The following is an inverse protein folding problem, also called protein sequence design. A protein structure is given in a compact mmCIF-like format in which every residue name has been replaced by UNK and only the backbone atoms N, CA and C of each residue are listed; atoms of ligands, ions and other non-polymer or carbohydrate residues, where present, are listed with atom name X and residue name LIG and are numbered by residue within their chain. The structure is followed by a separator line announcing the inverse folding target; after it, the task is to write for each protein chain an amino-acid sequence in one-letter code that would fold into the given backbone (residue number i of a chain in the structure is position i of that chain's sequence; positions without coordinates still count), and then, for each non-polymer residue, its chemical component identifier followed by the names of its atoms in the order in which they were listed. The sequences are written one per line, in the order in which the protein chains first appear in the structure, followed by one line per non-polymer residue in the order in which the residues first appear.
data_IF_686627048921
#
_entry.id   IF_686627048921
#
_cell.length_a   1.000
_cell.length_b   1.000
_cell.length_c   1.000
_cell.angle_alpha   90.00
_cell.angle_beta   90.00
_cell.angle_gamma   90.00
#
_symmetry.space_group_name_H-M   'P 1'
#
loop_
_entity.id
_entity.type
_entity.pdbx_description
1 polymer ?
#
# COMPACT_ATOMS: atom_id res chain seq x y z
N UNK A 1 13.69 -0.33 47.09
CA UNK A 1 12.66 -1.43 46.86
C UNK A 1 11.45 -0.88 45.59
N UNK A 2 11.10 0.28 46.10
CA UNK A 2 9.97 1.29 45.29
C UNK A 2 10.81 1.73 44.18
N UNK A 3 12.30 1.71 43.62
CA UNK A 3 12.49 1.98 42.25
C UNK A 3 12.16 0.51 41.66
N UNK A 4 12.36 -0.25 41.50
CA UNK A 4 11.94 -1.65 41.02
C UNK A 4 10.54 -1.74 40.61
N UNK A 5 9.70 -1.49 41.09
CA UNK A 5 8.29 -0.88 40.16
C UNK A 5 7.92 -0.22 39.01
N UNK A 6 9.00 0.74 39.39
CA UNK A 6 8.73 1.77 38.19
C UNK A 6 9.32 0.72 36.77
N UNK A 7 10.82 0.26 36.89
CA UNK A 7 11.17 -0.37 35.50
C UNK A 7 9.66 -1.05 35.15
N UNK A 8 9.62 -1.89 35.86
CA UNK A 8 8.61 -3.19 35.55
C UNK A 8 7.74 -2.13 34.92
N UNK A 9 6.79 -1.19 35.37
CA UNK A 9 6.03 -0.74 34.81
C UNK A 9 6.47 0.03 33.23
N UNK A 10 7.07 0.09 33.03
CA UNK A 10 8.02 0.91 31.54
C UNK A 10 7.96 -0.31 30.62
N UNK A 11 8.28 -1.40 31.30
CA UNK A 11 8.40 -2.52 29.89
C UNK A 11 6.84 -3.39 30.04
N UNK A 12 6.19 -2.84 30.45
CA UNK A 12 4.04 -3.42 30.06
C UNK A 12 3.76 -2.45 29.10
N UNK A 13 4.46 -1.42 28.95
CA UNK A 13 3.93 -0.09 27.70
C UNK A 13 3.57 -1.12 26.58
N UNK A 14 2.77 -1.10 25.80
CA UNK A 14 2.30 -1.71 24.67
C UNK A 14 2.76 -1.22 23.40
N UNK A 15 3.47 -2.17 23.10
CA UNK A 15 3.97 -1.53 21.87
C UNK A 15 2.59 -1.52 20.60
N UNK A 16 2.36 -0.57 19.89
CA UNK A 16 1.64 -0.42 19.01
C UNK A 16 2.24 -0.85 18.08
N UNK A 17 1.45 -1.70 17.33
CA UNK A 17 1.76 -1.92 15.89
C UNK A 17 1.42 -1.29 14.65
N UNK A 18 2.68 0.01 14.74
CA UNK A 18 2.82 0.79 13.66
C UNK A 18 3.11 0.35 11.83
N UNK A 19 2.70 0.76 11.10
CA UNK A 19 3.47 0.49 9.46
C UNK A 19 4.73 1.25 10.09
N UNK A 20 5.78 0.88 9.37
CA UNK A 20 6.93 1.42 9.50
C UNK A 20 7.79 0.49 8.51
N UNK A 21 8.97 1.32 8.09
CA UNK A 21 10.10 1.08 7.45
C UNK A 21 10.39 -0.73 7.82
N UNK A 22 10.42 -1.07 6.82
CA UNK A 22 10.73 -2.80 6.85
C UNK A 22 9.50 -3.32 6.74
N UNK A 23 8.27 -2.91 7.10
CA UNK A 23 6.95 -2.99 7.14
C UNK A 23 6.68 -4.01 5.93
N UNK A 24 6.68 -5.41 5.28
CA UNK A 24 5.78 -5.69 4.74
C UNK A 24 4.66 -6.40 3.97
N UNK A 25 3.22 -6.12 3.02
CA UNK A 25 2.41 -6.69 3.12
C UNK A 25 2.08 -7.41 1.56
N UNK A 26 1.48 -8.41 1.82
CA UNK A 26 0.61 -9.17 1.03
C UNK A 26 -0.48 -8.91 0.72
N UNK A 27 -0.78 -8.74 -0.62
CA UNK A 27 -1.97 -8.12 -1.48
C UNK A 27 -3.07 -8.74 -2.19
N UNK A 28 -4.34 -9.18 -2.05
CA UNK A 28 -5.02 -9.98 -2.63
C UNK A 28 -6.06 -8.54 -3.98
N UNK A 29 -5.89 -8.48 -4.84
CA UNK A 29 -7.08 -8.00 -5.33
C UNK A 29 -8.67 -8.19 -5.41
N UNK A 30 -9.06 -7.39 -4.97
CA UNK A 30 -10.58 -7.94 -4.84
C UNK A 30 -11.37 -7.38 -6.23
N UNK A 31 -10.90 -6.37 -6.80
CA UNK A 31 -11.63 -5.82 -7.79
C UNK A 31 -10.48 -4.90 -8.39
N UNK A 32 -10.20 -4.95 -10.44
CA UNK A 32 -9.45 -4.39 -10.81
C UNK A 32 -10.24 -3.65 -12.01
N UNK A 33 -10.10 -2.62 -12.69
CA UNK A 33 -11.30 -2.22 -13.57
C UNK A 33 -10.25 -1.07 -14.23
N UNK A 34 -10.24 -0.62 -15.53
CA UNK A 34 -10.19 0.48 -16.43
C UNK A 34 -10.80 1.08 -17.58
N UNK A 35 -11.08 2.03 -17.33
CA UNK A 35 -11.78 3.16 -18.59
C UNK A 35 -11.15 3.27 -19.92
N UNK A 36 -10.96 2.77 -20.62
CA UNK A 36 -10.52 3.16 -21.78
C UNK A 36 -11.30 3.61 -22.99
N UNK A 37 -10.59 4.45 -23.85
CA UNK A 37 -11.97 5.40 -24.92
C UNK A 37 -13.38 4.62 -24.48
N UNK A 38 -13.78 5.18 -22.98
CA UNK A 38 -15.38 5.16 -23.17
C UNK A 38 -15.99 3.99 -22.98
N UNK A 39 -15.07 2.88 -23.20
CA UNK A 39 -14.96 0.99 -22.52
C UNK A 39 -14.47 1.17 -21.15
N UNK A 40 -15.36 0.22 -20.45
CA UNK A 40 -15.06 -0.58 -18.76
C UNK A 40 -14.93 -2.09 -19.19
N UNK A 41 -13.13 -1.84 -18.68
CA UNK A 41 -12.50 -3.13 -18.70
C UNK A 41 -12.29 -3.83 -17.10
N UNK A 42 -12.63 -5.16 -17.48
CA UNK A 42 -12.74 -5.58 -15.90
C UNK A 42 -11.37 -7.12 -15.73
N UNK A 43 -10.51 -6.40 -15.08
CA UNK A 43 -9.23 -7.07 -15.35
C UNK A 43 -8.98 -8.48 -14.21
N UNK A 44 -8.51 -9.44 -14.41
CA UNK A 44 -8.28 -10.74 -13.72
C UNK A 44 -7.89 -10.16 -12.08
N UNK A 45 -8.42 -10.24 -10.83
CA UNK A 45 -7.82 -10.12 -9.38
C UNK A 45 -6.52 -10.85 -9.68
N UNK A 46 -5.35 -9.76 -9.40
CA UNK A 46 -3.87 -10.94 -9.32
C UNK A 46 -3.22 -10.87 -7.88
N UNK A 47 -2.02 -10.86 -6.91
CA UNK A 47 -1.48 -10.95 -5.58
C UNK A 47 -0.74 -9.25 -6.38
N UNK A 48 -0.41 -9.35 -5.39
CA UNK A 48 0.89 -8.33 -5.53
C UNK A 48 1.45 -7.99 -3.79
N UNK A 49 3.19 -7.79 -3.77
CA UNK A 49 3.03 -7.12 -2.51
C UNK A 49 4.06 -5.95 -2.59
N UNK A 50 3.51 -5.12 -1.05
CA UNK A 50 4.74 -4.39 -1.21
C UNK A 50 5.47 -3.83 0.26
N UNK A 51 6.37 -2.97 0.31
CA UNK A 51 7.69 -2.76 1.64
C UNK A 51 7.30 -1.60 1.65
N UNK A 52 7.09 -1.15 2.84
CA UNK A 52 7.64 0.37 3.19
C UNK A 52 8.94 0.36 3.74
N UNK A 53 9.71 1.07 2.16
CA UNK A 53 11.49 1.03 2.21
C UNK A 53 12.07 2.48 2.95
N UNK A 54 11.06 3.32 3.00
CA UNK A 54 11.59 4.38 3.97
C UNK A 54 10.31 5.25 4.37
N UNK A 55 10.48 6.06 5.40
CA UNK A 55 9.73 6.87 5.84
C UNK A 55 8.19 7.53 4.96
N UNK A 56 8.57 7.74 3.88
CA UNK A 56 8.21 8.41 2.96
C UNK A 56 7.88 7.82 1.59
N UNK A 57 7.82 6.53 1.79
CA UNK A 57 8.09 5.66 0.42
C UNK A 57 7.58 4.07 0.59
N UNK A 58 6.75 3.36 -0.45
CA UNK A 58 6.69 2.03 -0.36
C UNK A 58 7.27 1.51 -1.53
N UNK A 59 7.20 0.72 -2.31
CA UNK A 59 8.11 -0.23 -3.34
C UNK A 59 7.34 -1.63 -3.82
N UNK A 60 6.87 -1.96 -4.46
CA UNK A 60 6.39 -2.74 -4.99
C UNK A 60 7.27 -4.10 -5.51
N UNK A 61 6.71 -5.30 -5.07
CA UNK A 61 7.94 -6.23 -5.84
C UNK A 61 7.97 -6.58 -6.94
N UNK A 62 8.97 -7.09 -7.51
CA UNK A 62 9.28 -7.24 -9.19
C UNK A 62 8.22 -8.49 -9.65
N UNK A 63 7.92 -9.09 -8.83
CA UNK A 63 6.73 -10.43 -9.07
C UNK A 63 5.28 -10.02 -9.41
N UNK A 64 4.82 -8.70 -9.15
CA UNK A 64 3.70 -8.38 -9.41
C UNK A 64 3.68 -7.89 -10.81
N UNK A 65 2.66 -7.79 -11.60
CA UNK A 65 2.68 -7.74 -13.18
C UNK A 65 2.17 -6.88 -13.44
N UNK A 66 1.52 -5.90 -12.85
CA UNK A 66 0.75 -4.80 -12.81
C UNK A 66 1.13 -3.62 -11.70
N UNK A 67 2.37 -3.41 -10.92
CA UNK A 67 2.84 -2.82 -10.05
C UNK A 67 4.27 -2.95 -9.99
N UNK A 68 5.01 -3.98 -10.91
CA UNK A 68 6.33 -4.47 -10.77
C UNK A 68 7.49 -3.48 -10.82
N UNK A 69 7.91 -3.49 -9.38
CA UNK A 69 9.10 -2.47 -8.97
C UNK A 69 8.77 -0.98 -9.01
N UNK A 70 7.67 -1.03 -9.06
CA UNK A 70 6.64 0.46 -8.93
C UNK A 70 6.94 1.17 -7.62
N UNK A 71 7.31 2.15 -7.39
CA UNK A 71 7.31 3.14 -6.01
C UNK A 71 6.03 3.99 -5.81
N UNK A 72 5.68 4.40 -4.73
CA UNK A 72 4.55 5.14 -4.20
C UNK A 72 4.97 6.22 -3.19
N UNK A 73 4.84 7.08 -3.58
CA UNK A 73 4.97 8.25 -2.18
C UNK A 73 4.44 8.34 -1.05
N UNK A 74 4.28 8.55 0.26
CA UNK A 74 3.50 8.36 1.12
C UNK A 74 3.75 9.84 1.18
N UNK A 75 2.32 10.21 1.52
CA UNK A 75 2.29 11.84 1.76
C UNK A 75 1.87 11.83 3.59
N UNK A 76 0.79 11.33 3.46
CA UNK A 76 0.76 11.22 5.35
C UNK A 76 0.08 9.88 5.81
N UNK A 77 0.77 9.95 7.29
CA UNK A 77 0.50 8.63 8.19
C UNK A 77 -0.64 9.16 9.01
N UNK A 78 -1.84 8.36 9.12
CA UNK A 78 -2.34 8.50 10.80
C UNK A 78 -1.36 8.60 12.19
N UNK A 79 -2.22 8.47 13.02
CA UNK A 79 -1.25 8.85 14.36
C UNK A 79 -1.00 7.35 15.13
N UNK A 80 -1.42 6.10 14.45
CA UNK A 80 -1.13 4.67 14.91
C UNK A 80 -0.85 4.40 13.87
N UNK A 81 -0.30 4.86 12.36
CA UNK A 81 0.47 4.10 11.68
C UNK A 81 -0.09 3.12 10.80
N UNK A 82 -1.91 3.09 10.76
CA UNK A 82 -2.32 1.79 10.53
C UNK A 82 -3.14 2.04 8.92
N UNK A 83 -3.08 3.84 8.88
CA UNK A 83 -3.76 4.28 7.53
C UNK A 83 -2.44 5.07 6.97
N UNK A 84 -2.02 5.41 5.90
CA UNK A 84 -1.24 6.49 5.20
C UNK A 84 -2.00 5.86 3.44
N UNK A 85 -1.62 7.41 2.98
CA UNK A 85 -2.08 8.04 1.26
C UNK A 85 -0.73 9.02 1.26
N UNK A 86 -1.00 8.21 -0.24
CA UNK A 86 -0.11 9.25 -0.90
C UNK A 86 -1.25 9.91 -2.39
N UNK A 87 -0.48 10.50 -4.02
CA UNK A 87 -1.71 10.94 -4.37
C UNK A 87 -2.73 10.13 -5.28
N UNK A 88 -1.83 8.48 -5.41
CA UNK A 88 -2.87 8.16 -5.97
C UNK A 88 -3.31 6.62 -5.45
N UNK A 89 -2.84 6.50 -4.11
CA UNK A 89 -3.21 5.80 -3.18
C UNK A 89 -3.35 5.76 -1.85
N UNK A 90 -4.69 4.82 -1.25
CA UNK A 90 -4.53 5.06 0.01
C UNK A 90 -4.88 3.46 0.80
N UNK A 91 -3.92 3.22 1.72
CA UNK A 91 -4.53 1.99 2.39
C UNK A 91 -4.90 2.45 4.27
N UNK A 92 -5.73 1.35 4.61
CA UNK A 92 -6.16 1.48 5.55
C UNK A 92 -6.74 0.52 5.49
N UNK A 93 -6.27 -0.02 7.65
CA UNK A 93 -6.32 -1.13 8.05
C UNK A 93 -7.05 -2.42 7.40
N UNK A 94 -5.86 -2.48 6.14
CA UNK A 94 -5.09 -4.05 5.27
C UNK A 94 -6.46 -3.77 4.36
N UNK A 95 -6.97 -2.39 3.96
CA UNK A 95 -7.42 -2.25 2.59
C UNK A 95 -6.46 -1.25 1.82
N UNK A 96 -6.06 -1.88 0.57
CA UNK A 96 -5.66 -0.50 -0.26
C UNK A 96 -6.52 -0.54 -1.51
N UNK A 97 -6.35 0.78 -1.45
CA UNK A 97 -7.02 1.38 -3.14
C UNK A 97 -6.03 2.02 -4.00
N UNK A 98 -6.49 1.99 -5.12
CA UNK A 98 -5.54 2.80 -6.26
C UNK A 98 -5.99 3.19 -7.15
N UNK A 99 -5.54 4.92 -7.46
CA UNK A 99 -6.68 5.07 -8.60
C UNK A 99 -5.87 5.75 -9.13
N UNK A 100 -5.59 5.97 -11.12
CA UNK A 100 -4.68 6.57 -11.78
C UNK A 100 -5.69 6.73 -12.47
N UNK A 101 -5.36 8.67 -13.44
CA UNK A 101 -6.00 9.01 -14.76
C UNK A 101 -4.47 9.32 -15.49
N UNK A 102 -4.33 8.43 -16.84
CA UNK A 102 -3.41 8.59 -17.77
C UNK A 102 -3.82 9.10 -18.87
N UNK A 103 -3.48 10.06 -19.26
CA UNK A 103 -3.12 10.48 -20.48
C UNK A 103 -2.29 10.53 -21.57
N UNK A 104 -2.35 9.85 -22.73
CA UNK A 104 -1.39 8.88 -23.37
C UNK A 104 -1.21 9.90 -24.66
N UNK A 105 -0.40 10.33 -24.79
CA UNK A 105 0.25 11.61 -25.92
C UNK A 105 0.86 10.89 -26.82
N UNK A 106 -0.69 10.89 -27.64
CA UNK A 106 -0.60 10.23 -29.27
C UNK A 106 -0.90 11.34 -30.30
N UNK A 107 0.32 11.10 -31.34
CA UNK A 107 -0.10 12.14 -32.25
C UNK A 107 -1.72 12.45 -33.04
N UNK A 108 -2.32 11.68 -32.83
CA UNK A 108 -3.64 12.07 -33.45
C UNK A 108 -4.68 11.81 -32.38
N UNK A 109 -4.62 11.21 -31.68
CA UNK A 109 -6.03 11.01 -30.52
C UNK A 109 -5.11 11.21 -29.19
N UNK A 110 -5.82 11.95 -27.90
CA UNK A 110 -5.46 12.14 -26.82
C UNK A 110 -6.54 10.78 -26.17
N UNK A 111 -6.04 9.58 -25.45
CA UNK A 111 -6.46 8.60 -25.19
C UNK A 111 -6.45 9.06 -23.52
N UNK A 112 -7.33 9.02 -22.69
CA UNK A 112 -8.13 9.11 -21.64
C UNK A 112 -8.26 7.85 -20.91
N UNK A 113 -7.17 7.02 -20.38
CA UNK A 113 -7.55 5.86 -19.57
C UNK A 113 -7.49 5.89 -17.81
N UNK A 114 -8.34 5.81 -17.01
CA UNK A 114 -8.79 6.04 -15.90
C UNK A 114 -8.88 3.80 -15.66
N UNK A 115 -7.62 4.22 -14.32
CA UNK A 115 -7.55 2.74 -13.83
C UNK A 115 -7.86 3.21 -12.26
N UNK A 116 -8.30 1.86 -11.44
CA UNK A 116 -8.75 1.90 -10.41
C UNK A 116 -8.86 0.32 -10.01
N UNK A 117 -8.47 0.26 -8.66
CA UNK A 117 -8.34 -1.38 -8.16
C UNK A 117 -8.60 -1.21 -6.60
N UNK A 118 -8.97 -2.24 -6.14
CA UNK A 118 -9.15 -2.38 -4.49
C UNK A 118 -8.42 -3.53 -4.21
N UNK A 119 -7.44 -4.04 -2.53
CA UNK A 119 -7.00 -5.09 -2.57
C UNK A 119 -7.53 -4.98 -1.02
N UNK A 120 -7.02 -6.27 -0.28
CA UNK A 120 -7.24 -6.72 0.91
C UNK A 120 -5.99 -7.46 1.62
N UNK A 121 -4.69 -6.67 2.03
CA UNK A 121 -3.77 -6.81 2.76
C UNK A 121 -3.47 -7.47 4.21
N UNK A 122 -2.76 -8.34 4.15
CA UNK A 122 -1.90 -8.96 5.11
C UNK A 122 -0.83 -8.20 5.61
N UNK A 123 -0.21 -7.92 6.65
CA UNK A 123 0.85 -7.78 7.39
C UNK A 123 1.32 -9.30 7.66
N UNK A 124 3.09 -9.03 6.74
CA UNK A 124 3.78 -10.40 7.22
C UNK A 124 4.71 -10.16 8.29
N UNK A 125 4.43 -10.93 9.20
CA UNK A 125 5.04 -10.85 10.62
C UNK A 125 6.48 -12.41 10.44
N UNK A 126 7.07 -12.42 9.17
CA UNK A 126 7.92 -13.68 9.49
C UNK A 126 9.57 -12.93 9.46
N UNK A 127 10.05 -13.34 10.20
CA UNK A 127 11.39 -12.96 10.60
C UNK A 127 12.02 -13.60 10.62
N UNK A 128 12.16 -15.09 9.94
CA UNK A 128 12.81 -15.54 9.47
C UNK A 128 13.85 -15.82 7.88
N UNK A 129 13.21 -14.31 7.57
CA UNK A 129 13.85 -14.20 5.90
C UNK A 129 15.22 -13.07 6.13
#
# INVERSE_FOLDING_TARGET
MRKLYWILFLSLLPFCAFSKVGDLYYCEMTQAIEIKEGRLINYIPQKFKFRVVQEDLIKFGNDSNYFSGLELKIIDFSDNGEQFYGDNFEFSFGSFYFAEVFRWPSKDIDTLTATALSAECSAVNDYSV
#
